data_IF_101961939872
#
_entry.id   IF_101961939872
#
_cell.length_a   1.000
_cell.length_b   1.000
_cell.length_c   1.000
_cell.angle_alpha   90.00
_cell.angle_beta   90.00
_cell.angle_gamma   90.00
#
_symmetry.space_group_name_H-M   'P 1'
#
loop_
_entity.id
_entity.type
_entity.pdbx_description
1 polymer ?
#
# COMPACT_ATOMS: atom_id res chain seq x y z
N UNK A 1 -41.04 -0.85 -11.55
CA UNK A 1 -40.98 -1.11 -9.97
C UNK A 1 -39.71 -0.75 -9.28
N UNK A 2 -38.71 -1.45 -9.88
CA UNK A 2 -37.59 -1.92 -9.46
C UNK A 2 -36.73 -0.42 -9.53
N UNK A 3 -37.04 0.11 -10.43
CA UNK A 3 -36.17 1.61 -11.05
C UNK A 3 -36.69 2.48 -9.72
N UNK A 4 -37.87 2.61 -9.44
CA UNK A 4 -38.22 3.16 -8.16
C UNK A 4 -37.73 2.79 -6.79
N UNK A 5 -37.68 1.76 -6.51
CA UNK A 5 -36.89 0.99 -5.57
C UNK A 5 -35.24 1.41 -5.26
N UNK A 6 -34.59 1.44 -6.52
CA UNK A 6 -33.00 2.00 -6.54
C UNK A 6 -33.20 3.25 -6.46
N UNK A 7 -33.54 4.35 -7.12
CA UNK A 7 -34.03 5.93 -6.56
C UNK A 7 -34.37 5.85 -4.99
N UNK A 8 -34.99 5.02 -4.95
CA UNK A 8 -35.62 5.62 -2.98
C UNK A 8 -34.43 4.92 -2.45
N UNK A 9 -33.35 3.63 -2.45
CA UNK A 9 -32.79 3.27 -1.89
C UNK A 9 -30.94 3.76 -2.31
N UNK A 10 -31.20 4.85 -3.21
CA UNK A 10 -29.96 5.56 -3.83
C UNK A 10 -28.61 4.35 -4.26
N UNK A 11 -29.43 3.50 -4.75
CA UNK A 11 -28.01 1.94 -5.56
C UNK A 11 -28.46 2.36 -7.38
N UNK A 12 -27.68 1.04 -7.94
CA UNK A 12 -27.84 0.67 -8.84
C UNK A 12 -28.72 0.01 -9.38
N UNK A 13 -29.48 0.12 -10.45
CA UNK A 13 -30.39 -0.43 -10.59
C UNK A 13 -30.41 -1.86 -10.94
N UNK A 14 -28.78 -2.45 -11.60
CA UNK A 14 -28.35 -3.56 -11.62
C UNK A 14 -28.02 -4.05 -10.08
N UNK A 15 -27.79 -3.62 -8.60
CA UNK A 15 -27.65 -3.69 -7.69
C UNK A 15 -29.15 -4.36 -6.90
N UNK A 16 -29.93 -3.80 -7.08
CA UNK A 16 -31.90 -3.53 -7.04
C UNK A 16 -31.73 -5.32 -7.46
N UNK A 17 -31.49 -5.55 -8.99
CA UNK A 17 -32.11 -6.65 -9.72
C UNK A 17 -31.23 -8.06 -9.23
N UNK A 18 -29.65 -7.56 -8.90
CA UNK A 18 -29.38 -8.61 -8.28
C UNK A 18 -29.91 -9.50 -6.94
N UNK A 19 -30.01 -8.48 -5.99
CA UNK A 19 -30.86 -8.68 -4.95
C UNK A 19 -32.00 -9.68 -5.31
N UNK A 20 -32.94 -8.89 -6.00
CA UNK A 20 -34.65 -9.62 -6.32
C UNK A 20 -34.26 -11.05 -7.06
N UNK A 21 -32.65 -11.49 -7.50
CA UNK A 21 -32.53 -12.53 -8.19
C UNK A 21 -32.02 -13.67 -6.96
N UNK A 22 -30.86 -12.95 -6.23
CA UNK A 22 -30.03 -13.98 -5.85
C UNK A 22 -30.47 -13.50 -4.17
N UNK A 23 -30.85 -12.53 -3.73
CA UNK A 23 -31.01 -12.43 -2.20
C UNK A 23 -32.20 -13.03 -1.86
N UNK A 24 -31.82 -13.43 -0.69
CA UNK A 24 -32.89 -13.95 0.39
C UNK A 24 -33.62 -13.22 1.19
N UNK A 25 -34.42 -12.71 1.41
CA UNK A 25 -35.43 -11.71 1.87
C UNK A 25 -35.56 -11.97 3.97
N UNK A 26 -35.18 -13.12 4.05
CA UNK A 26 -34.50 -13.63 5.77
C UNK A 26 -33.41 -13.45 5.84
N UNK A 27 -32.42 -13.48 5.05
CA UNK A 27 -30.83 -13.30 5.31
C UNK A 27 -30.35 -12.33 4.75
N UNK A 28 -30.02 -11.30 5.55
CA UNK A 28 -29.65 -10.16 5.08
C UNK A 28 -28.12 -9.76 4.60
N UNK A 29 -27.51 -11.18 5.15
CA UNK A 29 -26.02 -11.18 4.51
C UNK A 29 -26.28 -11.63 3.27
N UNK A 30 -27.26 -12.41 2.42
CA UNK A 30 -27.25 -12.73 0.90
C UNK A 30 -27.65 -11.21 0.00
N UNK A 31 -27.84 -10.23 0.94
CA UNK A 31 -27.90 -9.32 -0.21
C UNK A 31 -26.06 -8.60 0.01
N UNK A 32 -25.37 -8.62 0.59
CA UNK A 32 -23.82 -8.31 0.21
C UNK A 32 -23.43 -8.75 -0.78
N UNK A 33 -22.68 -8.22 -1.37
CA UNK A 33 -21.59 -8.25 -2.39
C UNK A 33 -20.27 -9.39 -2.38
N UNK A 34 -20.64 -10.63 -2.21
CA UNK A 34 -19.82 -11.22 -1.98
C UNK A 34 -18.42 -11.54 -2.43
N UNK A 35 -17.72 -10.65 -4.07
CA UNK A 35 -16.87 -9.61 -4.61
C UNK A 35 -15.89 -9.37 -3.54
N UNK A 36 -16.40 -8.67 -2.11
CA UNK A 36 -15.93 -8.08 -1.06
C UNK A 36 -15.04 -8.71 -0.34
N UNK A 37 -15.60 -10.53 -0.67
CA UNK A 37 -14.42 -11.65 0.54
C UNK A 37 -13.66 -11.75 -0.91
N UNK A 38 -13.91 -11.61 -2.55
CA UNK A 38 -13.50 -12.30 -3.34
C UNK A 38 -11.16 -11.82 -3.32
N UNK A 39 -11.13 -11.10 -2.42
CA UNK A 39 -9.46 -10.84 -2.15
C UNK A 39 -8.89 -12.16 -1.21
N UNK A 40 -9.21 -12.94 -1.22
CA UNK A 40 -8.50 -14.17 -0.13
C UNK A 40 -7.15 -13.14 -0.41
N UNK A 41 -6.61 -12.55 0.92
CA UNK A 41 -5.48 -11.84 1.11
C UNK A 41 -4.71 -13.04 1.65
N UNK A 42 -3.85 -13.74 0.26
CA UNK A 42 -2.56 -14.32 0.71
C UNK A 42 -1.60 -14.24 2.03
N UNK A 43 -1.36 -12.89 2.01
CA UNK A 43 -1.13 -12.51 3.56
C UNK A 43 -1.61 -12.20 4.19
N UNK A 44 -1.63 -13.05 5.60
CA UNK A 44 -2.55 -13.15 6.57
C UNK A 44 -2.21 -12.16 7.19
N UNK A 45 -3.17 -11.37 8.45
CA UNK A 45 -2.37 -10.41 9.47
C UNK A 45 -1.20 -11.10 10.27
N UNK A 46 -0.91 -12.34 10.64
CA UNK A 46 0.12 -12.97 11.23
C UNK A 46 0.93 -13.31 10.65
N UNK A 47 1.12 -13.05 9.21
CA UNK A 47 2.10 -12.72 8.21
C UNK A 47 2.51 -11.35 7.97
N UNK A 48 1.50 -10.23 7.97
CA UNK A 48 1.89 -9.15 7.82
C UNK A 48 2.16 -8.32 9.39
N UNK A 49 2.26 -9.31 10.29
CA UNK A 49 3.09 -8.31 11.53
C UNK A 49 4.47 -9.00 11.53
N UNK A 50 4.74 -10.70 11.17
CA UNK A 50 5.77 -11.39 11.32
C UNK A 50 6.97 -10.35 10.05
N UNK A 51 6.23 -9.93 8.94
CA UNK A 51 7.21 -9.18 7.79
C UNK A 51 7.51 -7.79 8.75
N UNK A 52 6.49 -7.77 9.29
CA UNK A 52 6.90 -6.02 10.25
C UNK A 52 7.67 -6.15 11.03
N UNK A 53 8.16 -7.47 11.64
CA UNK A 53 9.09 -7.68 12.50
C UNK A 53 10.77 -7.74 11.84
N UNK A 54 10.35 -8.40 10.77
CA UNK A 54 11.85 -9.27 10.40
C UNK A 54 12.14 -7.97 9.28
N UNK A 55 11.48 -6.89 8.89
CA UNK A 55 12.07 -5.75 7.79
C UNK A 55 13.10 -5.12 8.40
N UNK A 56 13.29 -4.82 9.99
CA UNK A 56 13.81 -3.57 11.23
C UNK A 56 15.10 -4.60 11.32
N UNK A 57 15.34 -5.80 11.48
CA UNK A 57 16.07 -7.14 11.26
C UNK A 57 17.25 -6.94 11.04
N UNK A 58 18.27 -7.18 11.30
CA UNK A 58 19.47 -7.43 10.44
C UNK A 58 19.61 -9.11 9.44
N UNK A 59 19.54 -8.68 8.46
CA UNK A 59 19.28 -10.55 7.60
C UNK A 59 20.65 -11.12 8.19
N UNK A 60 21.78 -10.95 8.48
CA UNK A 60 22.93 -11.56 9.10
C UNK A 60 22.60 -12.29 10.70
N UNK A 61 21.88 -12.21 11.08
CA UNK A 61 20.68 -12.76 12.43
C UNK A 61 20.08 -14.02 11.79
N UNK A 62 19.74 -13.80 10.82
CA UNK A 62 19.16 -14.65 10.22
C UNK A 62 20.04 -16.30 9.38
N UNK A 63 21.20 -15.59 9.21
CA UNK A 63 22.18 -16.65 9.16
C UNK A 63 22.33 -16.12 7.00
N UNK A 64 21.84 -15.35 6.66
CA UNK A 64 22.13 -14.36 5.14
C UNK A 64 23.29 -13.74 5.69
N UNK A 65 24.35 -13.87 3.98
CA UNK A 65 25.19 -13.00 3.69
C UNK A 65 25.65 -12.13 3.20
N UNK A 66 24.00 -11.24 2.92
CA UNK A 66 23.42 -9.84 2.65
C UNK A 66 23.09 -9.51 3.72
N UNK A 67 24.00 -7.74 3.59
CA UNK A 67 23.34 -7.19 4.93
C UNK A 67 22.07 -5.77 5.09
N UNK A 68 21.71 -6.35 4.01
CA UNK A 68 20.09 -5.62 3.47
C UNK A 68 18.70 -6.41 3.22
N UNK A 69 17.42 -6.27 3.27
CA UNK A 69 16.38 -6.60 3.11
C UNK A 69 15.95 -6.36 1.71
N UNK A 70 15.73 -6.56 0.67
CA UNK A 70 14.94 -6.31 -0.49
C UNK A 70 13.07 -7.30 -0.42
N UNK A 71 12.37 -6.92 -1.03
CA UNK A 71 11.36 -7.24 -0.93
C UNK A 71 10.99 -8.85 -1.42
N UNK A 72 11.78 -8.77 -2.65
CA UNK A 72 12.00 -10.39 -2.88
C UNK A 72 12.50 -11.48 -2.11
N UNK A 73 14.14 -10.81 -1.46
CA UNK A 73 14.51 -11.76 -0.25
C UNK A 73 13.35 -11.71 0.74
N UNK A 74 12.83 -10.48 1.71
CA UNK A 74 11.59 -10.85 2.34
C UNK A 74 10.31 -11.60 2.08
N UNK A 75 10.10 -11.64 0.63
CA UNK A 75 9.36 -12.86 0.43
C UNK A 75 9.58 -14.15 0.66
N UNK A 76 11.03 -14.53 0.09
CA UNK A 76 11.13 -15.98 -0.15
C UNK A 76 11.53 -15.91 0.92
N UNK A 77 12.40 -15.63 2.23
CA UNK A 77 12.25 -15.67 3.86
C UNK A 77 10.65 -15.86 4.66
N UNK A 78 10.26 -15.24 3.80
CA UNK A 78 8.63 -15.27 4.16
C UNK A 78 7.84 -16.39 4.36
N UNK A 79 8.13 -16.82 3.15
CA UNK A 79 7.63 -18.14 2.07
C UNK A 79 8.41 -19.39 3.07
N UNK A 80 9.26 -19.45 3.43
CA UNK A 80 10.02 -20.43 3.86
C UNK A 80 9.02 -20.40 5.64
N UNK A 81 8.99 -19.64 6.16
CA UNK A 81 8.59 -19.56 7.93
C UNK A 81 6.98 -19.49 7.73
N UNK A 82 6.77 -18.85 6.57
CA UNK A 82 4.94 -19.18 6.88
C UNK A 82 4.49 -19.97 6.01
N UNK A 83 5.11 -20.63 4.75
CA UNK A 83 4.50 -21.80 3.60
C UNK A 83 3.63 -20.53 2.57
N UNK A 84 3.55 -19.35 3.27
CA UNK A 84 2.63 -18.70 2.14
C UNK A 84 3.55 -18.10 0.91
N UNK A 85 3.66 -18.69 -0.58
CA UNK A 85 4.46 -18.16 -1.42
C UNK A 85 3.25 -16.72 -1.49
N UNK A 86 4.20 -15.14 -1.63
CA UNK A 86 4.07 -14.44 -2.24
C UNK A 86 5.20 -13.57 -3.12
N UNK A 87 4.51 -13.03 -4.27
CA UNK A 87 5.80 -12.06 -4.95
C UNK A 87 6.27 -11.09 -4.61
N UNK A 88 7.49 -10.45 -4.79
CA UNK A 88 8.37 -9.41 -3.98
C UNK A 88 7.31 -8.16 -3.99
N UNK A 89 6.86 -8.17 -5.37
CA UNK A 89 5.78 -6.81 -5.81
C UNK A 89 4.82 -6.95 -4.73
N UNK A 90 3.93 -8.30 -4.45
CA UNK A 90 3.41 -8.49 -3.60
C UNK A 90 3.58 -7.98 -2.22
N UNK A 91 4.57 -8.21 -1.66
CA UNK A 91 5.50 -7.56 -0.35
C UNK A 91 5.43 -6.44 -0.22
N UNK A 92 5.97 -5.62 -1.29
CA UNK A 92 6.24 -3.79 -1.54
C UNK A 92 4.90 -3.49 -1.60
N UNK A 93 3.66 -4.34 -2.04
CA UNK A 93 2.88 -3.03 -1.69
C UNK A 93 1.94 -3.46 -0.34
N UNK A 94 2.39 -4.24 -0.18
CA UNK A 94 2.43 -4.49 2.17
C UNK A 94 2.85 -3.56 2.69
N UNK A 95 3.75 -2.97 2.29
CA UNK A 95 5.37 -2.31 3.02
C UNK A 95 4.74 -1.24 2.97
N UNK A 96 4.01 -0.47 1.83
CA UNK A 96 3.59 0.77 1.15
C UNK A 96 2.61 0.85 1.95
N UNK A 97 1.62 0.26 2.25
CA UNK A 97 0.39 0.32 2.77
C UNK A 97 0.27 0.49 4.44
N UNK A 98 1.12 0.00 5.25
CA UNK A 98 1.86 -0.05 6.34
C UNK A 98 2.98 1.03 6.27
N UNK A 99 3.17 1.95 5.33
CA UNK A 99 3.84 3.10 5.17
C UNK A 99 5.29 2.87 5.28
N UNK A 100 5.78 2.02 4.82
CA UNK A 100 6.99 1.42 5.14
C UNK A 100 7.34 2.08 3.32
N UNK A 101 8.83 2.77 3.46
CA UNK A 101 9.19 2.64 2.08
C UNK A 101 11.12 2.38 1.71
N UNK A 102 10.66 1.73 0.35
CA UNK A 102 11.73 0.88 0.04
C UNK A 102 13.01 0.94 0.13
N UNK A 103 13.34 2.59 0.07
CA UNK A 103 14.58 2.96 0.26
C UNK A 103 15.39 2.59 2.44
N UNK A 104 14.40 2.80 2.55
CA UNK A 104 15.25 2.31 3.96
C UNK A 104 13.72 1.76 5.00
N UNK A 105 14.04 0.58 5.51
CA UNK A 105 13.04 -0.23 6.28
C UNK A 105 13.31 0.92 7.36
N UNK A 106 12.48 2.14 7.32
CA UNK A 106 11.58 3.25 8.30
C UNK A 106 10.60 3.82 7.81
N UNK A 107 9.98 3.97 8.63
CA UNK A 107 8.81 4.52 8.69
C UNK A 107 8.88 6.29 7.46
N UNK A 108 7.43 6.01 7.10
CA UNK A 108 7.58 7.32 5.91
C UNK A 108 6.94 8.39 7.03
N UNK A 109 8.23 9.52 6.87
CA UNK A 109 8.03 10.61 7.35
C UNK A 109 6.98 11.62 7.32
N UNK A 110 6.25 11.28 6.12
CA UNK A 110 5.06 12.05 4.85
C UNK A 110 4.21 12.33 5.84
N UNK A 111 3.31 11.64 7.23
CA UNK A 111 2.43 11.67 8.09
C UNK A 111 3.25 13.43 9.08
N UNK A 112 4.39 13.22 9.40
CA UNK A 112 5.25 14.38 10.16
C UNK A 112 5.51 15.50 9.59
N UNK A 113 5.25 15.63 7.69
CA UNK A 113 5.56 16.67 7.53
C UNK A 113 4.20 17.76 7.15
N UNK A 114 5.25 19.17 7.59
CA UNK A 114 4.31 20.08 7.63
C UNK A 114 4.27 20.12 6.11
N UNK A 115 2.38 20.59 5.40
CA UNK A 115 2.36 20.62 3.84
C UNK A 115 2.67 22.37 3.34
N UNK A 116 2.34 23.01 4.41
CA UNK A 116 2.61 24.41 3.98
C UNK A 116 4.72 24.67 3.56
N UNK A 117 5.05 24.18 4.57
CA UNK A 117 6.58 24.22 4.66
C UNK A 117 7.32 23.27 3.09
N UNK A 118 6.22 22.00 3.20
CA UNK A 118 6.76 21.38 2.08
C UNK A 118 6.73 22.30 0.56
N UNK A 119 5.62 22.49 0.66
CA UNK A 119 5.32 23.30 -0.72
C UNK A 119 6.00 23.95 -0.87
N UNK A 120 6.62 25.54 0.27
CA UNK A 120 7.22 26.28 -0.09
C UNK A 120 8.60 25.72 -0.51
N UNK A 121 9.62 25.33 0.30
CA UNK A 121 10.12 24.38 0.13
C UNK A 121 10.73 23.92 -1.30
N UNK A 122 9.65 23.34 -2.17
CA UNK A 122 9.75 22.77 -3.08
C UNK A 122 9.53 23.87 -4.58
N UNK A 123 8.78 25.29 -4.21
CA UNK A 123 8.76 26.47 -5.15
C UNK A 123 10.02 26.78 -5.12
N UNK A 124 10.94 26.98 -3.92
CA UNK A 124 11.94 27.62 -3.82
C UNK A 124 13.63 26.81 -4.92
N UNK A 125 13.03 25.27 -3.96
CA UNK A 125 13.96 24.54 -5.35
C UNK A 125 14.13 24.36 -6.54
N UNK A 126 12.88 24.68 -6.76
CA UNK A 126 12.25 24.87 -8.19
C UNK A 126 12.75 26.06 -9.45
N UNK A 127 12.75 27.28 -8.54
CA UNK A 127 13.57 28.29 -8.74
C UNK A 127 15.18 28.22 -8.79
N UNK A 128 15.55 27.85 -7.70
CA UNK A 128 17.17 27.30 -7.41
C UNK A 128 17.69 26.15 -8.35
N UNK A 129 16.57 25.63 -9.01
CA UNK A 129 17.71 24.70 -10.12
C UNK A 129 17.19 25.48 -11.31
N UNK A 130 16.67 26.35 -11.75
CA UNK A 130 16.20 27.62 -12.70
C UNK A 130 17.50 28.08 -12.68
N UNK A 131 18.06 28.68 -11.97
CA UNK A 131 18.67 29.20 -11.88
C UNK A 131 20.83 28.58 -11.71
N UNK A 132 20.44 27.50 -11.73
CA UNK A 132 21.64 26.46 -11.31
C UNK A 132 21.60 26.28 -12.67
N UNK A 133 20.93 25.55 -13.75
CA UNK A 133 20.52 25.84 -15.14
C UNK A 133 20.94 27.10 -15.91
N UNK A 134 20.88 28.24 -15.69
CA UNK A 134 20.80 29.50 -16.57
C UNK A 134 22.46 30.08 -15.92
N UNK A 135 22.33 29.94 -14.70
CA UNK A 135 24.22 30.63 -14.50
C UNK A 135 24.63 29.75 -13.15
N UNK A 136 25.16 28.41 -13.81
CA UNK A 136 25.71 27.35 -13.30
C UNK A 136 26.99 27.68 -12.28
N UNK A 137 28.03 28.93 -12.54
CA UNK A 137 28.68 29.87 -11.65
C UNK A 137 28.53 30.22 -10.86
N UNK A 138 26.82 30.87 -10.30
CA UNK A 138 26.26 31.36 -9.17
C UNK A 138 26.01 30.58 -8.34
N UNK A 139 25.51 29.83 -8.63
CA UNK A 139 24.83 28.50 -7.68
C UNK A 139 24.95 27.28 -8.40
N UNK A 140 25.10 26.27 -7.03
CA UNK A 140 25.51 24.82 -7.06
C UNK A 140 24.81 24.12 -6.57
N UNK A 141 23.79 23.47 -6.97
CA UNK A 141 22.77 22.46 -6.35
C UNK A 141 23.45 21.19 -6.42
N UNK A 142 23.80 20.71 -4.76
CA UNK A 142 24.06 19.37 -4.70
C UNK A 142 23.34 17.98 -4.24
N UNK A 143 22.92 17.04 -4.10
CA UNK A 143 21.93 16.12 -4.09
C UNK A 143 22.75 15.04 -3.12
#
# INVERSE_FOLDING_TARGET
MLGYLADFIGCSLKTVAHWCVHGDPNNLESLEDGRKNGNHKKATEEYINLLLKIVDEDPKEFGYEFGRWTAARLAEHLEKETGIKLSGSQVRRILRRKKYVYIWAKYSLEDKQDKKLRKAFKEKLDEYLRLAKEKPESIQVWF
#
